data_IF_235813116565
#
_entry.id   IF_235813116565
#
_cell.length_a   1.000
_cell.length_b   1.000
_cell.length_c   1.000
_cell.angle_alpha   90.00
_cell.angle_beta   90.00
_cell.angle_gamma   90.00
#
_symmetry.space_group_name_H-M   'P 1'
#
loop_
_entity.id
_entity.type
_entity.pdbx_description
1 polymer ?
#
# COMPACT_ATOMS: atom_id res chain seq x y z
N UNK A 1 -38.65 56.84 -35.27
CA UNK A 1 -37.62 56.11 -34.77
C UNK A 1 -37.95 55.35 -33.28
N UNK A 2 -37.81 54.22 -33.01
CA UNK A 2 -37.13 53.33 -31.56
C UNK A 2 -36.55 52.72 -32.22
N UNK A 3 -34.94 52.86 -31.79
CA UNK A 3 -34.12 51.65 -31.51
C UNK A 3 -34.35 50.80 -30.52
N UNK A 4 -34.27 49.60 -30.78
CA UNK A 4 -34.12 48.55 -30.22
C UNK A 4 -32.82 48.15 -29.79
N UNK A 5 -32.13 48.15 -28.73
CA UNK A 5 -30.72 47.61 -28.39
C UNK A 5 -30.91 46.04 -27.82
N UNK A 6 -30.60 45.25 -28.71
CA UNK A 6 -31.08 43.98 -27.84
C UNK A 6 -29.51 43.78 -27.04
N UNK A 7 -29.58 43.26 -25.56
CA UNK A 7 -28.39 43.03 -24.98
C UNK A 7 -28.16 41.55 -25.64
N UNK A 8 -27.00 40.84 -26.09
CA UNK A 8 -26.40 39.60 -25.97
C UNK A 8 -25.37 38.92 -25.05
N UNK A 9 -26.29 39.02 -24.07
CA UNK A 9 -25.41 37.84 -22.74
C UNK A 9 -24.74 36.64 -23.53
N UNK A 10 -23.53 36.62 -23.40
CA UNK A 10 -22.79 35.45 -24.09
C UNK A 10 -22.44 34.64 -22.38
N UNK A 11 -22.78 33.64 -22.57
CA UNK A 11 -22.63 32.83 -21.26
C UNK A 11 -21.67 32.02 -21.56
N UNK A 12 -20.10 32.33 -20.65
CA UNK A 12 -19.13 31.72 -20.71
C UNK A 12 -19.37 30.50 -19.85
N UNK A 13 -19.78 28.93 -20.43
CA UNK A 13 -19.83 28.10 -19.93
C UNK A 13 -18.48 27.48 -19.62
N UNK A 14 -18.06 28.14 -18.60
CA UNK A 14 -16.32 26.93 -17.76
C UNK A 14 -16.82 25.74 -17.85
N UNK A 15 -16.27 24.99 -18.49
CA UNK A 15 -15.93 23.22 -18.96
C UNK A 15 -15.05 23.17 -18.12
N UNK A 16 -15.35 22.66 -17.22
CA UNK A 16 -14.77 21.95 -15.94
C UNK A 16 -14.38 21.11 -16.52
N UNK A 17 -13.05 20.96 -17.13
CA UNK A 17 -12.41 19.25 -17.04
C UNK A 17 -12.32 18.17 -15.96
N UNK A 18 -12.72 17.04 -16.03
CA UNK A 18 -13.05 16.42 -15.62
C UNK A 18 -11.42 15.94 -14.80
N UNK A 19 -11.28 16.64 -13.33
CA UNK A 19 -9.87 16.28 -13.07
C UNK A 19 -9.46 14.84 -13.09
N UNK A 20 -8.59 14.08 -13.64
CA UNK A 20 -8.51 12.74 -14.12
C UNK A 20 -7.89 12.61 -12.50
N UNK A 21 -8.63 11.60 -11.63
CA UNK A 21 -8.00 11.44 -10.20
C UNK A 21 -6.65 10.03 -10.90
N UNK A 22 -5.49 10.94 -10.40
CA UNK A 22 -4.38 9.51 -10.84
C UNK A 22 -4.68 8.51 -9.45
N UNK A 23 -4.34 7.43 -10.15
CA UNK A 23 -4.87 6.36 -9.19
C UNK A 23 -3.73 6.16 -8.73
N UNK A 24 -3.44 6.62 -7.13
CA UNK A 24 -2.72 6.36 -5.64
C UNK A 24 -2.29 4.63 -5.73
N UNK A 25 -1.22 4.57 -5.15
CA UNK A 25 -0.97 3.08 -5.29
C UNK A 25 -0.14 2.88 -3.90
N UNK A 26 -0.12 2.10 -3.63
CA UNK A 26 0.36 1.78 -1.11
C UNK A 26 0.96 0.47 -1.79
N UNK A 27 2.27 0.29 -1.04
CA UNK A 27 2.87 -0.87 -0.77
C UNK A 27 2.88 -0.94 0.49
N UNK A 28 2.48 -2.44 0.85
CA UNK A 28 2.31 -3.53 1.72
C UNK A 28 3.50 -4.85 1.94
N UNK A 29 4.01 -4.57 3.16
CA UNK A 29 4.89 -5.73 3.47
C UNK A 29 4.87 -6.25 4.80
N UNK A 30 4.76 -7.84 4.70
CA UNK A 30 5.08 -8.36 6.05
C UNK A 30 6.45 -9.29 6.25
N UNK A 31 7.08 -9.70 6.84
CA UNK A 31 8.09 -10.34 7.36
C UNK A 31 7.58 -11.40 8.76
N UNK A 32 7.83 -12.64 8.35
CA UNK A 32 7.68 -13.48 9.53
C UNK A 32 8.43 -14.64 9.60
N UNK A 33 7.78 -15.71 9.88
CA UNK A 33 8.03 -17.13 9.93
C UNK A 33 6.86 -18.04 9.67
N UNK A 34 7.50 -19.42 9.04
CA UNK A 34 5.92 -20.22 9.18
C UNK A 34 5.74 -20.83 10.59
N UNK A 35 4.72 -20.53 10.97
CA UNK A 35 3.80 -21.81 12.03
C UNK A 35 3.70 -22.79 11.57
N UNK A 36 2.98 -23.02 10.88
CA UNK A 36 2.32 -23.99 10.38
C UNK A 36 2.07 -24.47 8.85
N UNK A 37 2.69 -25.43 8.29
CA UNK A 37 2.44 -25.43 6.59
C UNK A 37 1.64 -26.96 6.60
N UNK A 38 0.46 -27.35 5.71
CA UNK A 38 -0.34 -27.83 5.34
C UNK A 38 0.33 -28.02 3.43
N UNK A 39 0.26 -29.63 3.59
CA UNK A 39 -0.03 -29.94 2.02
C UNK A 39 1.15 -29.70 1.45
N UNK A 40 2.30 -29.09 1.63
CA UNK A 40 3.50 -29.16 0.90
C UNK A 40 5.22 -29.58 1.84
N UNK A 41 5.78 -30.40 1.10
CA UNK A 41 7.02 -31.09 1.70
C UNK A 41 8.28 -30.52 2.08
N UNK A 42 7.88 -28.77 1.55
CA UNK A 42 9.45 -28.27 1.50
C UNK A 42 9.38 -27.41 2.30
N UNK A 43 8.37 -27.12 2.99
CA UNK A 43 7.65 -25.63 3.96
C UNK A 43 8.07 -26.34 5.46
N UNK A 44 9.19 -25.57 6.25
CA UNK A 44 9.11 -26.17 7.28
C UNK A 44 8.78 -25.04 8.02
N UNK A 45 8.01 -25.45 9.53
CA UNK A 45 8.12 -24.21 10.58
C UNK A 45 9.26 -24.06 11.14
N UNK A 46 9.51 -22.52 11.04
CA UNK A 46 10.28 -21.24 11.52
C UNK A 46 11.11 -20.62 10.59
N UNK A 47 11.00 -21.13 9.03
CA UNK A 47 11.38 -20.82 8.00
C UNK A 47 10.75 -19.34 7.44
N UNK A 48 11.76 -18.40 7.03
CA UNK A 48 11.13 -16.99 7.12
C UNK A 48 10.61 -16.62 5.91
N UNK A 49 9.43 -15.59 6.11
CA UNK A 49 8.82 -15.59 5.12
C UNK A 49 8.76 -13.95 4.59
N UNK A 50 8.27 -13.43 3.52
CA UNK A 50 8.12 -11.91 3.32
C UNK A 50 7.09 -12.41 1.98
N UNK A 51 5.95 -11.78 2.68
CA UNK A 51 5.28 -11.44 1.46
C UNK A 51 4.72 -9.75 1.42
N UNK A 52 5.04 -9.06 -0.21
CA UNK A 52 4.99 -7.75 -0.49
C UNK A 52 3.62 -7.64 -1.11
N UNK A 53 2.64 -6.77 -1.14
CA UNK A 53 1.58 -6.53 -2.03
C UNK A 53 2.14 -5.58 -2.42
N UNK A 54 1.33 -4.64 -3.69
CA UNK A 54 0.98 -3.13 -4.09
C UNK A 54 -0.83 -3.00 -4.45
N UNK A 55 -1.46 -2.32 -3.78
CA UNK A 55 -2.42 -1.47 -4.25
C UNK A 55 -2.57 -0.68 -5.14
N UNK A 56 -4.02 -0.60 -5.87
CA UNK A 56 -4.49 0.63 -6.53
C UNK A 56 -5.84 1.37 -5.21
N UNK A 57 -4.90 2.21 -4.76
CA UNK A 57 -6.12 2.85 -3.62
C UNK A 57 -6.99 3.48 -4.86
N UNK A 58 -7.19 3.88 -5.96
CA UNK A 58 -8.23 4.15 -6.59
C UNK A 58 -9.04 2.92 -7.37
N UNK A 59 -8.76 1.92 -6.90
CA UNK A 59 -9.40 0.82 -7.86
C UNK A 59 -10.81 0.80 -6.71
N UNK A 60 -12.21 0.85 -8.18
CA UNK A 60 -13.22 1.13 -7.41
C UNK A 60 -13.65 -0.42 -6.67
N UNK A 61 -14.51 -0.83 -6.34
CA UNK A 61 -15.52 -1.78 -5.85
C UNK A 61 -16.32 -1.75 -7.22
N UNK A 62 -16.16 -3.08 -7.17
CA UNK A 62 -17.06 -3.67 -9.00
C UNK A 62 -17.93 -4.58 -8.31
N UNK A 63 -17.94 -4.98 -7.20
CA UNK A 63 -19.22 -5.73 -6.73
C UNK A 63 -20.66 -5.39 -6.65
N UNK A 64 -21.91 -5.67 -7.77
CA UNK A 64 -23.22 -5.59 -7.26
C UNK A 64 -23.70 -5.30 -6.01
N UNK A 65 -22.84 -6.00 -5.20
CA UNK A 65 -23.14 -5.71 -3.47
C UNK A 65 -22.28 -4.82 -2.42
N UNK A 66 -21.87 -3.75 -2.62
CA UNK A 66 -20.75 -3.13 -2.32
C UNK A 66 -21.09 -3.51 -0.61
N UNK A 67 -21.52 -3.82 0.12
CA UNK A 67 -21.23 -4.78 1.49
C UNK A 67 -20.58 -5.74 1.97
N UNK A 68 -20.48 -6.27 0.72
CA UNK A 68 -19.20 -7.35 0.37
C UNK A 68 -17.59 -7.22 0.32
N UNK A 69 -17.20 -5.84 -0.08
CA UNK A 69 -16.11 -5.30 -0.13
C UNK A 69 -15.29 -5.71 -1.09
N UNK A 70 -15.91 -6.01 -2.40
CA UNK A 70 -15.12 -7.25 -3.02
C UNK A 70 -14.60 -5.75 -4.57
N UNK A 71 -12.96 -6.06 -4.59
CA UNK A 71 -12.21 -5.00 -5.23
C UNK A 71 -11.92 -5.67 -6.72
N UNK A 72 -12.62 -5.72 -7.10
CA UNK A 72 -12.33 -7.14 -8.55
C UNK A 72 -11.13 -6.25 -9.46
N UNK A 73 -10.35 -7.66 -10.09
CA UNK A 73 -9.75 -6.93 -11.51
C UNK A 73 -8.59 -6.41 -11.46
N UNK A 74 -8.07 -5.44 -10.85
CA UNK A 74 -7.16 -4.51 -10.40
C UNK A 74 -6.70 -3.79 -9.19
N UNK A 75 -7.34 -4.52 -7.88
CA UNK A 75 -7.23 -3.80 -6.94
C UNK A 75 -5.56 -3.90 -5.70
N UNK A 76 -4.93 -5.21 -6.47
CA UNK A 76 -3.69 -5.89 -6.08
C UNK A 76 -3.12 -5.45 -7.35
N UNK A 77 -2.13 -4.41 -7.99
CA UNK A 77 -1.58 -4.76 -8.86
C UNK A 77 -0.06 -5.31 -8.84
N UNK A 78 0.82 -5.48 -7.85
CA UNK A 78 1.48 -6.89 -7.89
C UNK A 78 1.52 -7.34 -6.41
N UNK A 79 2.23 -8.87 -6.40
CA UNK A 79 1.86 -9.48 -4.99
C UNK A 79 3.41 -10.94 -4.84
N UNK A 80 4.30 -10.26 -4.20
CA UNK A 80 5.36 -11.20 -4.33
C UNK A 80 5.66 -11.99 -2.91
N UNK A 81 6.14 -12.99 -3.11
CA UNK A 81 6.24 -14.05 -1.60
C UNK A 81 7.64 -14.81 -1.86
N UNK A 82 8.33 -14.56 -0.76
CA UNK A 82 9.92 -15.15 -0.84
C UNK A 82 9.97 -15.51 0.35
N UNK A 83 10.23 -17.12 0.25
CA UNK A 83 10.82 -18.16 1.08
C UNK A 83 11.97 -18.31 0.84
N UNK A 84 13.49 -18.41 1.12
CA UNK A 84 14.39 -17.87 1.03
C UNK A 84 14.73 -19.74 0.72
N UNK A 85 14.20 -20.46 2.31
CA UNK A 85 15.03 -21.71 2.51
C UNK A 85 14.30 -22.89 1.80
N UNK A 86 13.13 -22.60 1.10
CA UNK A 86 12.09 -23.03 -0.27
C UNK A 86 12.72 -22.62 -1.29
N UNK A 87 13.82 -22.01 -1.89
CA UNK A 87 14.19 -21.43 -2.45
C UNK A 87 13.02 -20.57 -3.43
N UNK A 88 11.88 -20.05 -3.12
CA UNK A 88 10.95 -19.24 -3.29
C UNK A 88 11.18 -17.72 -3.74
N UNK A 89 11.05 -17.46 -4.64
CA UNK A 89 10.56 -15.96 -5.14
C UNK A 89 9.74 -15.52 -6.22
N UNK A 90 8.51 -15.69 -5.82
CA UNK A 90 7.38 -15.11 -7.17
C UNK A 90 7.10 -14.01 -7.22
N UNK A 91 6.50 -13.36 -8.52
CA UNK A 91 5.93 -12.64 -8.46
C UNK A 91 5.04 -12.95 -9.43
N UNK A 92 3.49 -12.03 -8.93
CA UNK A 92 2.58 -12.19 -9.28
C UNK A 92 1.66 -10.79 -9.33
N UNK A 93 0.73 -10.58 -10.96
CA UNK A 93 0.42 -9.10 -10.65
C UNK A 93 -0.91 -8.81 -10.59
N UNK A 94 -1.75 -8.28 -11.47
CA UNK A 94 -2.65 -7.87 -11.10
C UNK A 94 -3.75 -8.86 -10.86
N UNK A 95 -4.64 -8.14 -9.47
CA UNK A 95 -5.69 -9.87 -8.40
C UNK A 95 -6.49 -8.99 -8.03
N UNK A 96 -7.02 -9.15 -7.08
CA UNK A 96 -8.05 -8.92 -6.16
C UNK A 96 -7.93 -8.52 -4.20
N UNK A 97 -8.67 -7.60 -4.03
CA UNK A 97 -8.89 -7.72 -2.41
C UNK A 97 -10.21 -8.08 -1.72
N UNK A 98 -10.38 -8.72 -1.26
CA UNK A 98 -11.89 -8.85 -0.28
C UNK A 98 -11.55 -8.47 0.82
N UNK A 99 -12.50 -7.53 0.97
CA UNK A 99 -12.87 -6.60 2.72
C UNK A 99 -14.47 -7.55 3.31
N UNK A 100 -14.29 -8.58 3.98
CA UNK A 100 -15.68 -9.68 4.19
C UNK A 100 -15.70 -9.40 5.38
N UNK A 101 -17.06 -8.72 5.46
CA UNK A 101 -17.74 -8.80 7.09
C UNK A 101 -18.27 -10.02 7.19
N UNK A 102 -18.22 -10.66 8.15
CA UNK A 102 -18.55 -11.55 8.72
C UNK A 102 -19.76 -11.57 9.75
N UNK A 103 -21.25 -11.13 9.09
CA UNK A 103 -21.95 -11.05 10.64
C UNK A 103 -22.28 -12.17 11.44
N UNK A 104 -21.87 -13.67 10.63
CA UNK A 104 -22.52 -15.13 10.74
C UNK A 104 -21.71 -15.48 11.83
N UNK A 105 -20.27 -15.29 11.35
CA UNK A 105 -18.92 -16.11 11.73
C UNK A 105 -18.09 -14.62 12.47
N UNK A 106 -17.40 -15.10 14.17
CA UNK A 106 -17.30 -14.32 15.04
C UNK A 106 -16.04 -13.30 14.30
N UNK A 107 -15.44 -13.80 12.98
CA UNK A 107 -14.10 -12.83 12.65
C UNK A 107 -14.48 -12.72 11.22
N UNK A 108 -14.05 -11.04 10.81
CA UNK A 108 -14.14 -10.48 9.71
C UNK A 108 -12.67 -11.31 8.97
N UNK A 109 -12.62 -11.12 7.82
CA UNK A 109 -11.68 -11.35 6.55
C UNK A 109 -11.29 -10.56 5.64
N UNK A 110 -10.00 -10.71 5.86
CA UNK A 110 -9.39 -9.90 4.69
C UNK A 110 -8.61 -10.70 3.58
N UNK A 111 -8.66 -10.66 2.26
CA UNK A 111 -7.90 -11.39 1.40
C UNK A 111 -7.57 -10.79 0.30
N UNK A 112 -6.07 -10.93 0.13
CA UNK A 112 -5.02 -10.20 -0.79
C UNK A 112 -4.60 -11.21 -2.00
N UNK A 113 -5.59 -11.60 -2.68
CA UNK A 113 -5.25 -12.53 -4.01
C UNK A 113 -4.80 -11.99 -4.94
N UNK A 114 -3.24 -12.74 -5.58
CA UNK A 114 -2.99 -12.63 -6.75
C UNK A 114 -2.89 -13.79 -7.74
N UNK A 115 -3.30 -14.02 -9.11
CA UNK A 115 -3.24 -15.02 -10.27
C UNK A 115 -2.60 -15.27 -11.31
N UNK A 116 -2.06 -13.76 -11.74
CA UNK A 116 -1.60 -14.04 -13.12
C UNK A 116 -0.10 -13.67 -12.71
N UNK A 117 0.48 -14.93 -13.30
CA UNK A 117 2.21 -14.70 -13.16
C UNK A 117 2.84 -13.67 -13.80
N UNK A 118 4.13 -12.70 -13.01
CA UNK A 118 4.71 -12.04 -13.85
C UNK A 118 6.26 -12.44 -13.92
N UNK A 119 6.66 -12.90 -12.48
CA UNK A 119 7.92 -13.37 -12.60
C UNK A 119 7.51 -15.02 -11.95
N UNK A 120 7.66 -16.28 -12.78
CA UNK A 120 7.44 -17.25 -12.71
C UNK A 120 8.63 -17.85 -11.79
N UNK A 121 8.35 -18.49 -10.61
CA UNK A 121 9.25 -19.45 -9.91
C UNK A 121 8.46 -20.82 -9.41
N UNK A 122 9.10 -21.37 -9.11
CA UNK A 122 8.38 -23.27 -9.06
C UNK A 122 8.99 -23.48 -6.82
N UNK A 123 7.05 -23.99 -6.47
CA UNK A 123 7.81 -24.25 -5.28
C UNK A 123 7.58 -25.88 -4.96
N UNK A 124 9.00 -26.61 -4.49
CA UNK A 124 8.96 -28.33 -4.50
C UNK A 124 9.00 -28.43 -5.99
N UNK A 125 9.57 -27.47 -6.98
CA UNK A 125 10.03 -28.34 -8.52
C UNK A 125 8.28 -27.71 -9.02
N UNK A 126 7.26 -27.31 -8.25
CA UNK A 126 6.04 -27.76 -8.97
C UNK A 126 6.00 -25.67 -9.28
N UNK A 127 6.05 -25.20 -10.45
CA UNK A 127 5.08 -23.84 -10.67
C UNK A 127 4.02 -23.08 -9.70
N UNK A 128 4.33 -22.14 -9.13
CA UNK A 128 3.77 -21.65 -8.69
C UNK A 128 2.37 -20.34 -9.41
N UNK A 129 1.18 -20.33 -9.65
CA UNK A 129 0.46 -19.62 -10.65
C UNK A 129 -0.63 -18.90 -9.86
N UNK A 130 -0.60 -18.79 -9.01
CA UNK A 130 -1.38 -17.88 -7.45
C UNK A 130 -1.07 -17.98 -6.51
N UNK A 131 -1.19 -16.85 -5.65
CA UNK A 131 -0.97 -16.65 -4.09
C UNK A 131 -2.09 -16.09 -3.28
N UNK A 132 -3.06 -16.22 -2.60
CA UNK A 132 -3.10 -15.68 -1.42
C UNK A 132 -2.53 -15.27 0.06
N UNK A 133 -2.91 -13.94 0.28
CA UNK A 133 -2.76 -13.71 1.76
C UNK A 133 -4.23 -13.19 2.24
N UNK A 134 -4.74 -14.36 3.37
CA UNK A 134 -5.37 -14.14 4.34
C UNK A 134 -5.35 -13.49 5.87
N UNK A 135 -5.86 -12.53 6.30
CA UNK A 135 -5.97 -11.97 7.66
C UNK A 135 -7.19 -12.16 8.14
N UNK A 136 -7.48 -12.91 9.54
CA UNK A 136 -8.43 -13.05 10.51
C UNK A 136 -8.16 -13.04 11.92
N UNK A 137 -9.78 -12.50 12.39
CA UNK A 137 -9.56 -12.14 13.74
C UNK A 137 -8.67 -11.11 14.09
N UNK A 138 -9.60 -9.90 13.79
CA UNK A 138 -9.01 -8.67 13.91
C UNK A 138 -9.28 -7.76 15.22
N UNK A 139 -8.50 -7.50 16.55
CA UNK A 139 -8.90 -6.74 17.73
C UNK A 139 -9.37 -5.62 17.57
N UNK A 140 -10.54 -5.96 18.18
CA UNK A 140 -11.41 -4.40 18.88
C UNK A 140 -10.38 -4.09 19.99
N UNK A 141 -10.58 -2.72 19.70
CA UNK A 141 -10.11 -1.30 20.87
C UNK A 141 -10.31 -1.96 22.16
N UNK A 142 -9.26 -2.13 22.66
CA UNK A 142 -9.24 -3.17 24.38
C UNK A 142 -10.18 -4.72 24.32
N UNK A 143 -9.65 -5.87 22.94
CA UNK A 143 -10.10 -6.40 23.05
C UNK A 143 -11.56 -7.13 22.86
N UNK A 144 -12.17 -6.00 22.58
CA UNK A 144 -13.47 -5.80 21.97
C UNK A 144 -13.39 -6.74 20.45
N UNK A 145 -14.87 -7.36 20.14
CA UNK A 145 -14.66 -8.15 18.64
C UNK A 145 -14.52 -7.13 17.70
N UNK A 146 -14.14 -6.99 16.34
CA UNK A 146 -13.45 -6.25 16.08
C UNK A 146 -14.86 -5.58 15.54
N UNK A 147 -14.41 -4.05 15.80
CA UNK A 147 -15.44 -3.41 15.37
C UNK A 147 -14.76 -3.32 13.25
N UNK A 148 -15.98 -3.47 12.75
CA UNK A 148 -15.75 -3.55 11.57
C UNK A 148 -14.29 -2.90 10.74
N UNK A 149 -13.87 -3.65 9.59
CA UNK A 149 -13.70 -2.69 8.60
C UNK A 149 -14.42 -0.97 8.23
N UNK A 150 -15.17 -0.45 8.68
CA UNK A 150 -16.23 0.44 8.72
C UNK A 150 -16.65 1.41 7.84
N UNK A 151 -15.71 1.17 6.84
CA UNK A 151 -15.69 1.42 5.24
C UNK A 151 -15.55 0.96 4.04
N UNK A 152 -15.37 -0.07 3.98
CA UNK A 152 -15.63 -0.96 3.00
C UNK A 152 -14.40 -0.42 1.87
N UNK A 153 -13.53 -0.22 2.17
CA UNK A 153 -12.45 0.51 1.96
C UNK A 153 -11.17 -0.39 1.83
N UNK A 154 -10.41 -0.17 0.82
CA UNK A 154 -9.22 -1.22 0.93
C UNK A 154 -8.48 -0.10 1.57
N UNK A 155 -7.28 -1.45 2.15
CA UNK A 155 -7.18 -1.25 3.41
C UNK A 155 -5.53 -0.83 2.67
N UNK A 156 -5.52 0.94 2.53
CA UNK A 156 -4.21 1.29 2.64
C UNK A 156 -2.88 1.10 3.54
N UNK A 157 -3.15 0.28 4.47
CA UNK A 157 -2.26 0.63 5.92
C UNK A 157 -2.02 -1.07 5.94
N UNK A 158 -0.99 -1.48 6.72
CA UNK A 158 -0.74 -2.89 7.13
C UNK A 158 -1.97 -3.19 8.31
N UNK A 159 -2.25 -4.38 8.07
CA UNK A 159 -3.33 -4.95 8.86
C UNK A 159 -2.82 -5.89 10.15
N UNK A 160 -3.62 -5.77 10.76
CA UNK A 160 -3.47 -6.15 12.60
C UNK A 160 -4.36 -7.45 12.68
N UNK A 161 -3.77 -8.26 12.53
CA UNK A 161 -4.84 -9.58 12.89
C UNK A 161 -4.46 -10.70 13.81
N UNK A 162 -5.10 -11.70 14.17
CA UNK A 162 -4.47 -12.76 15.07
C UNK A 162 -4.06 -13.79 14.10
N UNK A 163 -4.51 -13.97 13.13
CA UNK A 163 -4.17 -15.09 12.03
C UNK A 163 -3.79 -14.78 10.95
N UNK A 164 -2.78 -14.85 9.85
CA UNK A 164 -2.46 -14.58 9.00
C UNK A 164 -2.07 -15.55 8.20
N UNK A 165 -2.61 -15.93 7.45
CA UNK A 165 -2.68 -17.21 6.10
C UNK A 165 -2.15 -16.81 5.15
N UNK A 166 -1.21 -17.69 4.51
CA UNK A 166 -0.61 -17.31 3.06
C UNK A 166 -1.12 -18.76 2.22
N UNK A 167 -1.86 -18.63 0.92
CA UNK A 167 -1.85 -20.11 0.29
C UNK A 167 -1.50 -19.44 -0.86
N UNK A 168 -0.65 -20.47 -1.08
CA UNK A 168 0.41 -21.09 -3.02
C UNK A 168 -0.13 -21.89 -3.13
N UNK A 169 -0.80 -21.63 -4.82
CA UNK A 169 -0.85 -21.97 -5.51
C UNK A 169 -0.14 -23.14 -6.73
N UNK A 170 -0.24 -24.22 -6.80
CA UNK A 170 0.89 -24.83 -7.93
C UNK A 170 0.39 -25.65 -8.42
N UNK A 171 0.87 -25.56 -9.87
CA UNK A 171 -0.06 -26.82 -10.77
C UNK A 171 -0.05 -27.80 -10.80
N UNK A 172 0.44 -28.06 -10.02
CA UNK A 172 0.75 -29.98 -9.75
C UNK A 172 0.43 -30.15 -8.38
N UNK A 173 0.25 -29.59 -7.10
CA UNK A 173 -0.23 -30.04 -6.35
C UNK A 173 -1.82 -29.35 -5.43
N UNK A 174 -2.05 -28.36 -6.17
CA UNK A 174 -3.19 -27.36 -6.33
C UNK A 174 -3.03 -26.19 -5.32
N UNK A 175 -2.74 -26.49 -3.81
CA UNK A 175 -2.67 -25.46 -3.28
C UNK A 175 -1.78 -26.07 -2.02
N UNK A 176 -1.32 -25.12 -1.33
CA UNK A 176 -0.82 -25.37 0.10
C UNK A 176 -1.45 -23.93 1.15
N UNK A 177 -1.83 -24.44 2.10
CA UNK A 177 -1.39 -23.38 3.73
C UNK A 177 -0.71 -23.40 4.06
N UNK A 178 -0.28 -21.68 4.63
CA UNK A 178 0.87 -21.51 5.59
C UNK A 178 0.01 -20.62 6.11
N UNK A 179 -0.19 -21.02 7.69
CA UNK A 179 -0.04 -20.22 8.55
C UNK A 179 1.22 -19.32 9.45
N UNK A 180 1.22 -17.77 9.49
CA UNK A 180 2.43 -17.39 9.43
C UNK A 180 2.49 -16.53 10.98
N UNK A 181 3.65 -16.71 11.68
CA UNK A 181 4.05 -15.83 12.81
C UNK A 181 4.37 -14.74 12.24
N UNK A 182 4.00 -13.50 12.11
CA UNK A 182 4.52 -12.12 11.62
C UNK A 182 5.17 -11.57 12.59
N UNK A 183 6.47 -12.06 13.10
CA UNK A 183 7.33 -11.82 14.05
C UNK A 183 7.80 -10.13 14.02
N UNK A 184 7.49 -9.23 13.17
CA UNK A 184 7.63 -7.89 13.43
C UNK A 184 7.14 -7.22 11.99
N UNK A 185 5.93 -6.24 12.04
CA UNK A 185 6.27 -5.52 10.83
C UNK A 185 7.81 -4.79 10.81
N UNK A 186 8.26 -5.10 10.38
CA UNK A 186 9.51 -3.86 10.16
C UNK A 186 9.10 -2.34 10.25
N UNK A 187 9.20 -1.93 11.30
CA UNK A 187 9.31 -0.33 11.33
C UNK A 187 10.06 0.00 10.04
N UNK A 188 9.83 -0.03 8.67
CA UNK A 188 10.06 0.64 7.91
C UNK A 188 11.59 1.21 7.78
N UNK A 189 12.82 0.52 7.99
CA UNK A 189 14.05 1.75 8.52
C UNK A 189 14.13 3.41 7.83
N UNK A 190 14.51 4.40 8.49
CA UNK A 190 14.36 5.42 7.98
C UNK A 190 14.66 5.75 6.46
N UNK A 191 15.77 4.92 6.18
CA UNK A 191 16.63 4.58 5.00
C UNK A 191 15.12 4.22 3.80
N UNK A 192 14.84 3.23 4.39
CA UNK A 192 13.49 2.55 2.89
C UNK A 192 12.66 3.67 3.03
N UNK A 193 11.71 4.16 4.46
CA UNK A 193 11.10 5.40 3.83
C UNK A 193 11.82 6.03 3.04
N UNK A 194 12.50 6.97 3.25
CA UNK A 194 13.49 7.64 2.26
C UNK A 194 13.24 7.58 0.76
N UNK A 195 13.75 6.37 0.71
CA UNK A 195 13.84 5.66 -0.91
C UNK A 195 12.68 5.57 -1.33
N UNK A 196 11.41 5.00 -0.71
CA UNK A 196 10.29 4.93 -0.92
C UNK A 196 9.95 6.17 -1.40
N UNK A 197 9.83 7.21 -0.55
CA UNK A 197 9.00 8.41 -0.84
C UNK A 197 10.13 9.51 -2.30
N UNK A 198 11.42 9.30 -2.08
CA UNK A 198 12.00 9.58 -3.47
C UNK A 198 11.82 8.86 -5.00
N UNK A 199 11.62 7.19 -4.57
CA UNK A 199 11.01 6.89 -6.05
C UNK A 199 9.43 7.23 -6.21
N UNK A 200 9.22 7.72 -5.29
CA UNK A 200 7.43 8.41 -5.72
C UNK A 200 7.61 9.74 -6.47
N UNK A 201 8.69 10.82 -5.71
CA UNK A 201 8.75 12.12 -6.23
C UNK A 201 9.43 11.44 -8.19
N UNK A 202 10.14 10.80 -8.02
CA UNK A 202 10.90 10.54 -9.14
C UNK A 202 9.49 10.16 -10.29
N UNK A 203 9.07 9.30 -10.19
CA UNK A 203 7.66 9.00 -10.94
C UNK A 203 6.51 10.01 -10.99
N UNK A 204 6.31 11.01 -10.17
CA UNK A 204 6.08 11.99 -10.76
C UNK A 204 6.32 13.16 -11.28
N UNK A 205 8.07 13.34 -11.09
CA UNK A 205 8.32 13.97 -12.00
C UNK A 205 7.95 13.98 -13.47
N UNK A 206 8.60 11.72 -14.21
CA UNK A 206 8.09 11.51 -15.26
C UNK A 206 6.74 11.71 -15.68
N UNK A 207 5.48 11.75 -14.84
CA UNK A 207 4.27 12.07 -15.13
C UNK A 207 4.31 13.57 -15.64
N UNK A 208 4.70 14.49 -14.85
CA UNK A 208 4.86 15.77 -14.94
C UNK A 208 4.01 15.94 -13.78
N UNK A 209 3.81 15.32 -12.51
CA UNK A 209 2.58 15.65 -11.36
C UNK A 209 3.55 16.93 -10.75
N UNK A 210 4.96 16.87 -11.10
CA UNK A 210 5.80 18.13 -9.90
C UNK A 210 7.09 18.15 -11.27
N UNK A 211 7.08 19.64 -10.57
CA UNK A 211 8.39 20.27 -11.31
C UNK A 211 9.64 19.44 -10.72
N UNK A 212 10.51 18.94 -12.06
CA UNK A 212 11.73 18.53 -11.42
C UNK A 212 12.92 19.47 -10.03
N UNK A 213 12.99 20.69 -10.47
CA UNK A 213 13.19 21.21 -9.16
C UNK A 213 12.57 21.60 -7.74
N UNK A 214 11.36 21.18 -7.53
CA UNK A 214 10.26 20.58 -6.34
C UNK A 214 10.73 19.47 -5.87
N UNK A 215 10.57 18.27 -6.70
CA UNK A 215 11.09 17.29 -6.61
C UNK A 215 12.51 17.21 -6.33
N UNK A 216 13.55 17.97 -6.41
CA UNK A 216 14.50 17.50 -6.13
C UNK A 216 15.05 18.19 -4.75
N UNK A 217 14.68 19.47 -4.52
CA UNK A 217 14.24 19.69 -3.07
C UNK A 217 13.82 19.07 -2.40
N UNK A 218 12.67 18.31 -2.36
CA UNK A 218 11.86 17.36 -1.62
C UNK A 218 13.22 15.89 -1.12
N UNK A 219 13.86 15.63 -2.17
CA UNK A 219 14.51 14.93 -1.90
C UNK A 219 16.06 14.88 -1.46
N UNK A 220 16.54 16.19 -1.83
CA UNK A 220 17.38 16.74 -1.15
C UNK A 220 17.18 16.42 0.99
N UNK A 221 16.03 16.77 0.88
CA UNK A 221 15.23 16.89 2.65
C UNK A 221 15.47 15.67 2.89
N UNK A 222 14.66 14.73 2.41
CA UNK A 222 14.59 12.70 2.81
C UNK A 222 15.67 12.30 2.77
N UNK A 223 16.97 12.84 1.66
CA UNK A 223 18.40 12.08 2.27
C UNK A 223 19.04 12.55 3.30
N UNK A 224 18.45 14.00 3.66
CA UNK A 224 19.04 14.68 4.80
C UNK A 224 18.84 13.79 6.05
N UNK A 225 17.63 13.47 6.25
CA UNK A 225 16.65 12.80 7.20
C UNK A 225 17.71 11.81 7.27
N UNK A 226 17.76 10.71 6.68
CA UNK A 226 18.68 9.67 6.32
C UNK A 226 19.60 9.77 6.83
N UNK A 227 20.26 10.67 6.33
CA UNK A 227 22.05 11.07 7.01
C UNK A 227 22.03 12.05 8.25
N UNK A 228 20.75 12.37 8.58
CA UNK A 228 21.01 12.77 10.07
C UNK A 228 20.58 11.56 10.93
N UNK A 229 19.78 10.98 10.85
CA UNK A 229 19.17 9.79 11.80
C UNK A 229 20.45 8.57 11.73
N UNK A 230 21.33 8.36 10.99
CA UNK A 230 22.38 7.22 10.56
C UNK A 230 23.45 7.86 11.05
N UNK A 231 23.48 8.88 11.34
CA UNK A 231 24.31 9.86 12.46
C UNK A 231 23.97 9.79 13.54
N UNK A 232 23.25 9.80 14.62
CA UNK A 232 22.47 9.22 15.76
C UNK A 232 22.06 10.69 15.60
N UNK A 233 21.58 11.68 14.91
CA UNK A 233 21.45 13.22 15.44
C UNK A 233 19.91 13.74 14.94
N UNK A 234 18.93 11.88 15.54
CA UNK A 234 17.56 12.67 15.42
C UNK A 234 17.06 14.07 15.64
N UNK A 235 16.92 14.66 16.86
CA UNK A 235 16.70 16.30 16.81
C UNK A 235 17.00 17.14 15.60
N UNK A 236 17.76 17.09 15.40
CA UNK A 236 18.28 17.57 13.45
C UNK A 236 17.64 16.87 12.25
N UNK A 237 17.70 15.86 12.12
CA UNK A 237 16.41 14.78 11.66
C UNK A 237 14.93 15.11 11.71
N UNK A 238 14.62 15.37 12.57
CA UNK A 238 13.16 16.02 13.14
C UNK A 238 12.87 17.40 12.56
N UNK A 239 13.99 18.04 12.49
CA UNK A 239 14.08 19.67 12.42
C UNK A 239 13.68 19.74 10.70
N UNK A 240 14.43 18.78 9.71
CA UNK A 240 14.44 18.81 8.78
C UNK A 240 12.98 17.70 7.64
N UNK A 241 12.43 16.99 8.68
CA UNK A 241 11.05 16.32 8.63
C UNK A 241 10.19 17.44 8.33
N UNK A 242 10.28 18.55 9.61
CA UNK A 242 9.47 19.65 9.67
C UNK A 242 9.47 20.47 8.58
N UNK A 243 10.39 20.76 8.28
CA UNK A 243 10.92 21.49 6.92
C UNK A 243 10.09 20.77 5.47
N UNK A 244 10.12 19.58 5.44
CA UNK A 244 9.97 18.72 4.44
C UNK A 244 8.20 19.19 4.13
N UNK A 245 7.73 18.71 5.68
CA UNK A 245 6.36 18.42 5.46
C UNK A 245 5.79 20.15 5.50
N UNK A 246 6.96 21.47 6.00
CA UNK A 246 5.82 22.66 5.29
C UNK A 246 5.99 22.69 3.61
N UNK A 247 7.30 22.17 3.17
CA UNK A 247 7.26 22.50 1.68
C UNK A 247 6.28 21.04 1.27
N UNK A 248 5.92 20.65 1.45
CA UNK A 248 5.07 19.39 0.96
C UNK A 248 3.34 20.18 1.10
N UNK A 249 3.02 20.92 2.19
CA UNK A 249 1.92 22.03 2.36
C UNK A 249 2.10 23.30 1.37
N UNK A 250 3.50 23.39 1.36
CA UNK A 250 3.01 24.89 -0.11
C UNK A 250 3.03 24.51 -1.24
N UNK A 251 3.35 23.18 -1.46
CA UNK A 251 2.99 22.83 -2.93
C UNK A 251 1.85 22.00 -3.23
N UNK A 252 1.29 21.50 -2.17
CA UNK A 252 -0.16 21.08 -2.10
C UNK A 252 -0.98 21.97 -3.07
N UNK A 253 -1.40 21.71 -4.33
CA UNK A 253 -2.93 22.12 -5.19
C UNK A 253 -2.20 22.99 -5.45
N UNK A 254 -1.07 23.76 -5.87
CA UNK A 254 -0.17 24.70 -6.38
C UNK A 254 0.47 24.57 -7.60
N UNK A 255 1.43 23.04 -6.94
CA UNK A 255 2.76 22.89 -8.18
C UNK A 255 2.67 21.66 -7.54
N UNK A 256 1.88 20.94 -6.85
CA UNK A 256 2.17 19.54 -7.21
C UNK A 256 0.67 19.14 -6.93
N UNK A 257 -0.08 17.93 -7.84
CA UNK A 257 -1.40 17.90 -6.94
C UNK A 257 -1.67 17.41 -5.82
N UNK A 258 -3.10 17.26 -5.34
CA UNK A 258 -3.31 17.26 -3.92
C UNK A 258 -2.94 15.69 -3.68
N UNK A 259 -3.39 15.14 -4.37
CA UNK A 259 -2.73 13.54 -4.20
C UNK A 259 -1.41 13.22 -4.27
N UNK A 260 -1.02 13.51 -4.97
CA UNK A 260 0.69 13.28 -4.53
C UNK A 260 0.98 14.24 -3.31
N UNK A 261 0.47 15.35 -2.87
CA UNK A 261 0.83 16.30 -1.39
C UNK A 261 -0.02 15.24 -0.01
N UNK A 262 -0.92 14.86 -0.44
CA UNK A 262 -1.12 13.57 0.49
C UNK A 262 -0.14 12.20 0.57
N UNK A 263 -0.12 11.59 -0.28
CA UNK A 263 1.21 10.74 -0.17
C UNK A 263 2.02 11.20 0.38
N UNK A 264 3.10 12.14 0.42
CA UNK A 264 4.03 12.62 1.31
C UNK A 264 3.73 13.18 2.33
N UNK A 265 2.65 13.61 2.33
CA UNK A 265 2.36 13.75 4.06
C UNK A 265 2.22 11.87 5.04
N UNK A 266 1.55 11.14 4.49
CA UNK A 266 1.69 10.04 4.65
C UNK A 266 3.35 9.45 4.66
N UNK A 267 3.86 9.52 4.46
CA UNK A 267 5.48 9.40 4.50
C UNK A 267 6.08 10.04 5.08
N UNK A 268 5.60 11.30 5.53
CA UNK A 268 6.20 12.43 6.49
C UNK A 268 5.51 11.64 7.76
N UNK A 269 4.82 11.37 8.00
CA UNK A 269 3.95 10.42 9.37
C UNK A 269 5.04 9.16 9.71
N UNK A 270 5.18 8.46 8.42
CA UNK A 270 5.72 7.46 8.97
C UNK A 270 7.22 7.40 9.06
N UNK A 271 7.57 8.63 8.63
CA UNK A 271 9.10 8.87 8.89
C UNK A 271 9.31 9.50 10.65
N UNK A 272 8.09 10.09 10.96
CA UNK A 272 7.55 10.61 12.27
C UNK A 272 8.24 9.64 13.72
N UNK A 273 7.31 8.57 13.21
CA UNK A 273 7.15 7.78 13.88
C UNK A 273 8.32 6.71 13.81
N UNK A 274 9.33 6.75 12.94
CA UNK A 274 10.48 5.70 12.62
C UNK A 274 12.02 6.42 12.93
N UNK A 275 11.20 7.89 13.30
CA UNK A 275 12.17 8.45 14.22
C UNK A 275 12.03 9.10 15.93
N UNK A 276 11.17 8.30 16.92
CA UNK A 276 10.73 8.20 17.52
C UNK A 276 9.59 9.08 17.92
N UNK A 277 9.21 9.45 16.88
CA UNK A 277 8.22 10.53 17.61
C UNK A 277 8.37 12.30 17.23
N UNK A 278 8.38 12.93 16.13
CA UNK A 278 9.10 14.51 16.40
C UNK A 278 8.53 15.17 17.10
N UNK A 279 8.22 15.12 18.09
CA UNK A 279 7.38 15.98 19.12
C UNK A 279 7.69 17.40 18.68
N UNK A 280 6.50 18.10 18.93
CA UNK A 280 6.58 19.62 18.46
C UNK A 280 7.50 20.54 19.97
#
# INVERSE_FOLDING_TARGET
MRAFATLLSVAFGLALAPVQAFAETVTVTYTGTIQEAYDHPVLDEGDAVTVTYVLDTAAPDRDPDPSKGWFIDDAVVSFRVQIPAADLDVVLGPGQLQTFDNTANPDDQVSVYAGRVLQPDTLGGSPVNAAELGFTGFPGPNGEPPSMITTDALPTRRLQADVYSLFLHTVAAGWSNVKLEITSTPELTVKELVDSAISELRAAVQSGAIGAGNARSLAVKLRNIERLHGAGRNKCACKVLRAFSKQVAALSGKQMPVSLGNEMKAHAALLDAALGGCRR
#
